data_IF_438531887285
#
_entry.id   IF_438531887285
#
_cell.length_a   1.000
_cell.length_b   1.000
_cell.length_c   1.000
_cell.angle_alpha   90.00
_cell.angle_beta   90.00
_cell.angle_gamma   90.00
#
_symmetry.space_group_name_H-M   'P 1'
#
loop_
_entity.id
_entity.type
_entity.pdbx_description
1 polymer ?
#
# COMPACT_ATOMS: atom_id res chain seq x y z
N UNK A 1 -10.95 4.81 9.33
CA UNK A 1 -9.27 4.30 8.70
C UNK A 1 -8.47 3.97 9.61
N UNK A 2 -7.80 3.14 9.58
CA UNK A 2 -6.68 3.11 10.51
C UNK A 2 -5.85 3.82 10.08
N UNK A 3 -4.37 3.90 10.85
CA UNK A 3 -3.07 4.81 10.66
C UNK A 3 -2.44 4.06 9.62
N UNK A 4 -2.62 3.29 9.31
CA UNK A 4 -1.46 2.18 8.14
C UNK A 4 -2.33 2.87 6.91
N UNK A 5 -3.62 2.09 7.12
CA UNK A 5 -5.06 2.83 5.97
C UNK A 5 -4.55 4.24 5.12
N UNK A 6 -4.44 4.98 6.34
CA UNK A 6 -4.84 6.57 6.22
C UNK A 6 -3.55 6.62 5.28
N UNK A 7 -2.07 6.34 5.90
CA UNK A 7 -0.53 6.56 5.53
C UNK A 7 -0.56 6.12 3.89
N UNK A 8 -0.93 4.76 3.81
CA UNK A 8 -1.36 4.52 2.55
C UNK A 8 -1.72 5.18 1.22
N UNK A 9 -3.14 5.29 1.66
CA UNK A 9 -3.86 5.87 1.06
C UNK A 9 -3.68 7.72 0.81
N UNK A 10 -3.22 8.38 1.42
CA UNK A 10 -2.59 9.68 1.69
C UNK A 10 -1.26 9.40 1.05
N UNK A 11 -0.78 9.01 0.58
CA UNK A 11 0.33 8.12 -0.30
C UNK A 11 0.09 8.38 -1.42
N UNK A 12 -1.04 7.55 -2.02
CA UNK A 12 -1.89 7.47 -3.42
C UNK A 12 -1.99 9.10 -3.77
N UNK A 13 -2.83 9.48 -2.77
CA UNK A 13 -3.81 10.59 -2.78
C UNK A 13 -2.48 12.03 -3.55
N UNK A 14 -1.53 11.98 -2.90
CA UNK A 14 -0.71 12.85 -3.13
C UNK A 14 0.10 12.89 -4.73
N UNK A 15 -0.28 11.71 -5.08
CA UNK A 15 0.01 11.07 -6.22
C UNK A 15 -1.38 11.30 -7.51
N UNK A 16 -2.22 11.96 -6.76
CA UNK A 16 -3.61 12.15 -7.54
C UNK A 16 -4.29 10.69 -7.54
N UNK A 17 -4.31 10.37 -6.82
CA UNK A 17 -5.41 8.67 -6.57
C UNK A 17 -5.92 9.31 -5.51
N UNK A 18 -7.54 9.57 -5.92
CA UNK A 18 -8.32 9.38 -4.77
C UNK A 18 -9.00 8.05 -4.61
N UNK A 19 -8.75 7.18 -4.20
CA UNK A 19 -9.66 6.09 -3.85
C UNK A 19 -10.85 6.06 -2.94
N UNK A 20 -11.89 5.31 -3.12
CA UNK A 20 -12.69 5.56 -2.45
C UNK A 20 -12.43 4.51 -1.10
N UNK A 21 -13.49 3.94 0.07
CA UNK A 21 -13.25 2.86 1.08
C UNK A 21 -13.67 1.85 0.20
N UNK A 22 -14.75 1.94 -0.69
CA UNK A 22 -14.81 0.42 -1.26
C UNK A 22 -13.61 -0.17 -2.22
N UNK A 23 -12.76 1.39 -2.82
CA UNK A 23 -11.62 0.85 -3.89
C UNK A 23 -10.74 0.46 -3.28
N UNK A 24 -10.26 0.79 -2.16
CA UNK A 24 -8.90 0.57 -1.20
C UNK A 24 -8.97 -1.36 -0.97
N UNK A 25 -10.31 -1.74 -0.81
CA UNK A 25 -10.32 -3.43 -1.00
C UNK A 25 -9.99 -4.13 -1.95
N UNK A 26 -10.30 -3.53 -3.45
CA UNK A 26 -10.38 -4.35 -4.21
C UNK A 26 -9.58 -3.79 -5.69
N UNK A 27 -8.76 -2.37 -5.64
CA UNK A 27 -8.24 -1.80 -6.19
C UNK A 27 -7.00 -2.07 -6.66
N UNK A 28 -6.47 -2.67 -7.51
CA UNK A 28 -4.91 -3.38 -6.99
C UNK A 28 -4.28 -1.89 -7.87
N UNK A 29 -3.55 -1.36 -6.68
CA UNK A 29 -3.14 0.57 -7.42
C UNK A 29 -1.95 0.14 -8.56
N UNK A 30 -1.43 -1.11 -8.84
CA UNK A 30 -0.04 -1.16 -9.41
C UNK A 30 -0.84 -1.28 -10.88
N UNK A 31 -1.89 -2.54 -11.10
CA UNK A 31 -2.53 -2.82 -12.52
C UNK A 31 -3.51 -1.93 -12.80
N UNK A 32 -4.16 -1.02 -12.13
CA UNK A 32 -4.79 0.15 -12.25
C UNK A 32 -3.98 1.48 -12.57
N UNK A 33 -3.11 1.22 -12.78
CA UNK A 33 -1.89 2.14 -13.27
C UNK A 33 -1.79 3.46 -12.20
N UNK A 34 -2.49 3.32 -10.96
CA UNK A 34 -2.27 4.71 -9.94
C UNK A 34 -0.73 4.80 -9.33
N UNK A 35 0.05 3.68 -9.46
CA UNK A 35 1.20 4.25 -9.42
C UNK A 35 1.97 3.47 -10.26
N UNK A 36 3.49 3.33 -10.24
CA UNK A 36 4.20 3.01 -11.40
C UNK A 36 4.78 1.94 -10.48
N UNK A 37 5.57 0.83 -11.22
CA UNK A 37 6.97 0.11 -10.35
C UNK A 37 7.67 0.76 -9.24
N UNK A 38 8.09 2.23 -9.83
CA UNK A 38 9.08 3.20 -9.08
C UNK A 38 8.38 3.15 -7.77
N UNK A 39 7.32 3.96 -7.89
CA UNK A 39 6.55 4.33 -6.67
C UNK A 39 6.13 3.65 -5.99
N UNK A 40 5.75 2.86 -6.34
CA UNK A 40 5.08 1.12 -5.64
C UNK A 40 5.95 0.46 -4.37
N UNK A 41 7.76 0.81 -5.20
CA UNK A 41 9.02 0.19 -4.30
C UNK A 41 9.12 1.46 -3.30
N UNK A 42 8.94 2.72 -3.96
CA UNK A 42 8.69 3.95 -3.26
C UNK A 42 7.55 3.75 -1.76
N UNK A 43 6.77 3.32 -1.96
CA UNK A 43 5.48 3.13 -0.94
C UNK A 43 6.15 1.86 0.25
N UNK A 44 6.83 1.01 -0.72
CA UNK A 44 7.32 0.03 0.76
C UNK A 44 8.44 0.06 1.54
N UNK A 45 9.36 0.76 0.43
CA UNK A 45 10.11 1.63 1.57
C UNK A 45 10.14 2.72 2.40
N UNK A 46 8.81 3.28 2.15
CA UNK A 46 8.67 4.29 3.23
C UNK A 46 7.68 3.74 4.21
N UNK A 47 7.22 2.75 4.06
CA UNK A 47 6.51 1.32 5.27
C UNK A 47 7.82 1.04 6.27
N UNK A 48 8.72 0.48 5.56
CA UNK A 48 9.47 0.46 6.70
C UNK A 48 10.48 1.16 7.25
N UNK A 49 10.49 2.00 6.65
CA UNK A 49 11.04 3.32 7.34
C UNK A 49 10.07 3.96 8.96
N UNK A 50 8.73 3.99 8.05
CA UNK A 50 7.52 4.52 8.68
C UNK A 50 7.00 3.74 9.98
N UNK A 51 7.04 2.27 9.18
CA UNK A 51 6.51 1.15 10.40
C UNK A 51 7.50 0.04 10.45
N UNK A 52 8.49 0.00 10.35
CA UNK A 52 9.52 -1.05 10.51
C UNK A 52 9.25 -2.34 9.60
N UNK A 53 8.56 -2.03 8.81
CA UNK A 53 8.27 -3.30 8.05
C UNK A 53 8.43 -3.92 7.36
N UNK A 54 9.23 -4.56 6.60
CA UNK A 54 9.99 -5.20 5.66
C UNK A 54 9.13 -6.32 4.66
N UNK A 55 9.20 -5.27 3.07
CA UNK A 55 8.24 -6.19 2.50
C UNK A 55 9.49 -7.08 1.55
N UNK A 56 9.41 -8.03 1.29
CA UNK A 56 10.45 -8.79 0.24
C UNK A 56 9.78 -8.59 -1.01
N UNK A 57 10.92 -9.00 -2.15
CA UNK A 57 10.17 -8.76 -3.02
C UNK A 57 9.27 -9.94 -4.08
N UNK A 58 8.98 -10.76 -3.24
CA UNK A 58 8.27 -11.90 -3.43
C UNK A 58 7.09 -11.66 -2.87
N UNK A 59 7.20 -10.93 -2.30
CA UNK A 59 5.56 -10.85 -1.51
C UNK A 59 5.04 -9.46 -1.76
N UNK A 60 6.24 -8.12 -2.39
CA UNK A 60 5.52 -7.28 -3.13
C UNK A 60 4.63 -7.45 -4.55
N UNK A 61 5.14 -8.53 -5.17
CA UNK A 61 4.34 -9.17 -6.17
C UNK A 61 3.25 -9.97 -5.81
N UNK A 62 2.68 -9.95 -4.58
CA UNK A 62 1.41 -10.57 -4.11
C UNK A 62 0.67 -9.58 -4.67
N UNK A 63 -0.71 -10.14 -5.46
CA UNK A 63 -2.05 -8.97 -5.57
C UNK A 63 -2.62 -8.49 -4.66
N UNK A 64 -2.57 -8.96 -3.10
CA UNK A 64 -2.83 -8.94 -2.18
C UNK A 64 -2.35 -7.45 -1.55
N UNK A 65 -0.86 -7.65 -1.67
CA UNK A 65 0.08 -6.47 -1.32
C UNK A 65 -0.46 -5.04 -1.93
N UNK A 66 -1.17 -5.30 -3.42
CA UNK A 66 -1.06 -4.41 -4.04
C UNK A 66 -2.29 -3.48 -4.13
N UNK A 67 -3.11 -3.95 -2.57
CA UNK A 67 -4.02 -3.05 -2.77
C UNK A 67 -3.73 -2.43 -1.36
N UNK A 68 -4.68 -1.33 -1.29
CA UNK A 68 -4.56 -0.51 -0.19
C UNK A 68 -4.98 -1.44 1.45
N UNK A 69 -6.13 -2.42 1.61
CA UNK A 69 -6.20 -2.76 2.34
C UNK A 69 -5.50 -4.26 2.90
N UNK A 70 -5.51 -4.75 1.48
CA UNK A 70 -4.39 -5.90 2.05
C UNK A 70 -3.24 -5.82 2.37
N UNK A 71 -2.28 -4.56 1.84
CA UNK A 71 -0.74 -4.23 2.35
C UNK A 71 -1.11 -3.43 3.72
N UNK A 72 -2.61 -3.08 4.22
CA UNK A 72 -2.27 -2.20 5.71
C UNK A 72 -2.75 -3.34 6.63
N UNK A 73 -3.42 -4.19 5.89
CA UNK A 73 -3.63 -5.75 7.12
C UNK A 73 -2.40 -6.64 6.96
N UNK A 74 -1.42 -6.64 5.80
CA UNK A 74 -0.02 -6.97 6.25
C UNK A 74 0.94 -6.28 7.35
N UNK A 75 1.24 -4.91 7.24
CA UNK A 75 1.63 -4.22 7.91
C UNK A 75 1.04 -4.13 9.60
N UNK A 76 -0.05 -4.35 10.02
CA UNK A 76 -0.77 -4.74 11.16
C UNK A 76 -0.37 -5.98 11.27
N UNK A 77 -0.57 -7.00 10.68
CA UNK A 77 0.03 -8.30 11.09
C UNK A 77 1.17 -8.16 11.50
N UNK A 78 2.13 -7.73 11.34
CA UNK A 78 3.52 -7.71 11.18
C UNK A 78 3.82 -6.93 12.78
N UNK A 79 3.20 -5.54 13.05
CA UNK A 79 2.96 -4.67 14.51
C UNK A 79 2.46 -5.68 14.90
N UNK A 80 2.04 -6.48 14.89
CA UNK A 80 1.30 -7.13 16.49
C UNK A 80 2.43 -7.91 17.32
#
# INVERSE_FOLDING_TARGET
>A
MDTVKRYIHDFLAERGAMLTDEETATTNFVEAGVIDSFETLNLFMSLDEEFGVKVSPTEMASPRLQTVDGLASFVRERLS
#
